data_IF_374729977012
#
_entry.id   IF_374729977012
#
_cell.length_a   1.000
_cell.length_b   1.000
_cell.length_c   1.000
_cell.angle_alpha   90.00
_cell.angle_beta   90.00
_cell.angle_gamma   90.00
#
_symmetry.space_group_name_H-M   'P 1'
#
loop_
_entity.id
_entity.type
_entity.pdbx_description
1 polymer ?
#
# COMPACT_ATOMS: atom_id res chain seq x y z
N UNK A 1 3.08 1.72 -14.47
CA UNK A 1 3.23 1.03 -12.80
C UNK A 1 2.07 0.87 -12.01
N UNK A 2 2.20 -0.48 -10.90
CA UNK A 2 0.88 0.25 -10.15
C UNK A 2 1.61 -0.20 -8.60
N UNK A 3 0.99 0.74 -7.79
CA UNK A 3 1.62 0.43 -6.40
C UNK A 3 0.42 0.51 -5.54
N UNK A 4 0.22 -0.95 -4.97
CA UNK A 4 -0.58 -1.32 -3.91
C UNK A 4 0.65 -1.20 -2.16
N UNK A 5 -0.93 -0.42 -1.41
CA UNK A 5 -0.47 -0.06 -0.19
C UNK A 5 -1.88 0.19 0.61
N UNK A 6 -2.19 -0.42 1.30
CA UNK A 6 -3.11 0.04 2.66
C UNK A 6 -3.38 1.50 2.94
N UNK A 7 -4.45 1.93 2.72
CA UNK A 7 -5.79 2.72 2.79
C UNK A 7 -5.00 3.29 4.42
N UNK A 8 -4.16 3.27 4.89
CA UNK A 8 -3.56 4.11 5.89
C UNK A 8 -3.08 5.63 5.67
N UNK A 9 -3.75 6.38 6.19
CA UNK A 9 -3.97 8.31 5.93
C UNK A 9 -3.01 8.69 6.64
N UNK A 10 -1.74 8.35 7.39
CA UNK A 10 -0.79 9.04 7.64
C UNK A 10 0.48 9.07 6.74
N UNK A 11 0.74 9.00 5.32
CA UNK A 11 1.77 9.02 4.54
C UNK A 11 1.15 9.05 2.80
N UNK A 12 -0.16 9.18 2.85
CA UNK A 12 -0.64 10.09 1.52
C UNK A 12 -1.30 11.04 1.70
N UNK A 13 -0.27 12.23 1.26
CA UNK A 13 0.25 13.22 1.34
C UNK A 13 0.27 13.72 -0.52
N UNK A 14 -0.25 15.44 -0.45
CA UNK A 14 -0.07 15.72 -1.61
C UNK A 14 1.55 15.52 -2.41
N UNK A 15 2.32 15.23 -1.15
CA UNK A 15 4.08 15.51 -1.77
C UNK A 15 4.00 13.80 -2.43
N UNK A 16 3.30 12.69 -1.45
CA UNK A 16 2.81 11.91 -2.57
C UNK A 16 2.54 11.29 -3.81
N UNK A 17 1.85 11.87 -3.87
CA UNK A 17 0.73 11.83 -4.95
C UNK A 17 1.54 12.33 -6.00
N UNK A 18 1.63 13.44 -5.78
CA UNK A 18 2.65 14.03 -6.73
C UNK A 18 3.68 13.72 -7.54
N UNK A 19 4.65 12.80 -6.39
CA UNK A 19 5.66 11.95 -7.02
C UNK A 19 5.46 10.79 -7.63
N UNK A 20 4.59 9.83 -7.49
CA UNK A 20 4.50 8.66 -8.07
C UNK A 20 3.14 9.12 -9.57
N UNK A 21 2.86 10.21 -9.36
CA UNK A 21 2.36 10.96 -11.08
C UNK A 21 3.09 11.04 -11.54
N UNK A 22 4.28 11.92 -11.13
CA UNK A 22 5.94 12.62 -12.06
C UNK A 22 6.23 11.08 -12.46
N UNK A 23 6.48 9.51 -11.68
CA UNK A 23 7.25 8.44 -12.28
C UNK A 23 6.03 7.53 -12.89
N UNK A 24 4.82 7.82 -13.29
CA UNK A 24 3.47 7.25 -14.21
C UNK A 24 3.51 6.04 -13.37
N UNK A 25 2.94 6.25 -11.90
CA UNK A 25 2.96 5.09 -10.80
C UNK A 25 1.56 5.11 -10.10
N UNK A 26 0.77 4.35 -10.89
CA UNK A 26 -0.56 4.64 -10.76
C UNK A 26 -0.90 3.78 -9.03
N UNK A 27 -1.60 4.45 -7.89
CA UNK A 27 -1.93 4.18 -6.24
C UNK A 27 -2.93 3.25 -6.88
N UNK A 28 -2.92 2.08 -5.84
CA UNK A 28 -4.43 1.60 -5.15
C UNK A 28 -4.54 1.26 -4.40
N UNK A 29 -5.37 1.83 -3.81
CA UNK A 29 -5.92 1.45 -1.75
C UNK A 29 -6.10 0.26 -1.87
N UNK A 30 -5.73 -0.35 -0.77
CA UNK A 30 -7.10 -1.69 0.10
C UNK A 30 -7.18 -0.92 0.68
N UNK A 31 -8.56 -1.16 0.65
CA UNK A 31 -10.11 -0.97 2.17
C UNK A 31 -9.69 -1.51 3.53
N UNK A 32 -9.62 -0.04 3.76
CA UNK A 32 -9.23 -0.11 5.19
C UNK A 32 -9.86 -1.37 5.87
N UNK A 33 -8.86 -2.20 6.84
CA UNK A 33 -9.32 -3.27 7.59
C UNK A 33 -9.42 -4.32 6.67
N UNK A 34 -9.25 -4.68 5.20
CA UNK A 34 -8.88 -5.84 4.23
C UNK A 34 -7.39 -6.44 4.55
N UNK A 35 -6.76 -5.83 5.04
CA UNK A 35 -5.17 -5.07 5.03
C UNK A 35 -4.24 -6.63 5.27
N UNK A 36 -5.22 -7.13 6.49
CA UNK A 36 -4.57 -8.29 7.28
C UNK A 36 -4.63 -9.66 5.71
N UNK A 37 -5.90 -9.29 5.07
CA UNK A 37 -5.88 -10.74 4.31
C UNK A 37 -5.66 -10.13 2.41
N UNK A 38 -5.52 -8.74 2.18
CA UNK A 38 -5.34 -8.53 0.80
C UNK A 38 -4.01 -8.28 0.83
N UNK A 39 -3.17 -7.54 1.43
CA UNK A 39 -1.54 -7.09 1.55
C UNK A 39 -0.85 -8.10 1.13
N UNK A 40 -0.51 -8.30 0.09
CA UNK A 40 0.36 -9.51 -0.47
C UNK A 40 1.82 -9.49 0.70
N UNK A 41 2.14 -8.46 1.09
CA UNK A 41 4.23 -8.70 2.42
C UNK A 41 2.81 -8.98 3.57
N UNK A 42 1.83 -8.65 3.76
CA UNK A 42 1.75 -9.12 5.40
C UNK A 42 1.16 -10.75 5.39
N UNK A 43 0.05 -11.01 4.01
CA UNK A 43 -0.10 -12.47 4.09
C UNK A 43 1.24 -13.25 3.88
N UNK A 44 1.72 -13.05 2.78
CA UNK A 44 2.71 -14.05 2.38
C UNK A 44 4.22 -13.68 3.12
N UNK A 45 4.63 -12.72 3.29
CA UNK A 45 6.28 -12.51 3.62
C UNK A 45 6.05 -12.35 5.40
N UNK A 46 5.17 -11.71 5.88
CA UNK A 46 5.77 -11.34 7.10
C UNK A 46 4.76 -12.40 8.02
N UNK A 47 4.14 -13.12 7.50
CA UNK A 47 3.08 -14.13 7.87
C UNK A 47 4.29 -15.02 8.61
N UNK A 48 4.99 -15.72 8.13
CA UNK A 48 6.22 -16.28 8.60
C UNK A 48 6.92 -15.72 9.12
N UNK A 49 6.79 -14.45 10.18
CA UNK A 49 8.29 -13.29 10.71
C UNK A 49 7.26 -12.98 12.10
N UNK A 50 5.64 -13.48 12.06
CA UNK A 50 4.72 -12.96 13.17
C UNK A 50 4.79 -14.16 13.95
N UNK A 51 5.84 -13.24 15.26
CA UNK A 51 5.55 -14.93 16.32
C UNK A 51 5.20 -13.83 17.77
#
# INVERSE_FOLDING_TARGET
RLLIFDSYSSYITYKFISRYEQLNIVPFYLITHSTYATQLLDVAYFQSKKH
#
